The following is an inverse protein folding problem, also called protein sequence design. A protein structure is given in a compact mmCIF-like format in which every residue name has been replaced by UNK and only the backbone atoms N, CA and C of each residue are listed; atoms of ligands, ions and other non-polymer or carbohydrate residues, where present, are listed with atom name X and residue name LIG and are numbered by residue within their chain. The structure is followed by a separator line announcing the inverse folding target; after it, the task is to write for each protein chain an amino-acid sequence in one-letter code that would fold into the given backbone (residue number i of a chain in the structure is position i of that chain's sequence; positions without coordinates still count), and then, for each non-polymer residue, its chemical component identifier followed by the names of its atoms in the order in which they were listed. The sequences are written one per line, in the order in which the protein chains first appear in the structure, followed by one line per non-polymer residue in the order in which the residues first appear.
data_IF_187233274987
#
_entry.id   IF_187233274987
#
_cell.length_a   1.000
_cell.length_b   1.000
_cell.length_c   1.000
_cell.angle_alpha   90.00
_cell.angle_beta   90.00
_cell.angle_gamma   90.00
#
_symmetry.space_group_name_H-M   'P 1'
#
loop_
_entity.id
_entity.type
_entity.pdbx_description
1 polymer ?
#
# COMPACT_ATOMS: atom_id res chain seq x y z
N UNK A 1 -20.13 -9.67 -12.00
CA UNK A 1 -18.65 -9.96 -12.22
C UNK A 1 -18.37 -10.12 -10.29
N UNK A 2 -17.92 -11.69 -10.25
CA UNK A 2 -17.44 -11.88 -9.29
C UNK A 2 -16.63 -11.13 -8.17
N UNK A 3 -16.87 -10.76 -7.12
CA UNK A 3 -15.68 -10.32 -6.13
C UNK A 3 -14.93 -11.06 -5.86
N UNK A 4 -15.09 -12.50 -6.15
CA UNK A 4 -13.83 -13.93 -5.78
C UNK A 4 -12.93 -13.36 -5.75
N UNK A 5 -11.52 -13.27 -5.17
CA UNK A 5 -10.16 -13.04 -5.20
C UNK A 5 -10.04 -11.59 -5.69
N UNK A 6 -10.54 -10.73 -5.52
CA UNK A 6 -10.41 -9.19 -5.55
C UNK A 6 -9.17 -8.93 -4.09
N UNK A 7 -7.69 -8.27 -4.92
CA UNK A 7 -6.92 -7.95 -3.82
C UNK A 7 -7.22 -6.06 -3.54
N UNK A 8 -6.87 -6.57 -2.56
CA UNK A 8 -6.86 -4.24 -2.44
C UNK A 8 -5.64 -3.96 -2.43
N UNK A 9 -4.99 -3.01 -3.34
CA UNK A 9 -3.70 -2.30 -3.39
C UNK A 9 -3.68 -0.78 -2.94
N UNK A 10 -3.33 -0.11 -2.21
CA UNK A 10 -2.92 1.14 -1.30
C UNK A 10 -1.57 1.19 -1.45
N UNK A 11 -1.23 2.78 -2.26
CA UNK A 11 -0.07 3.07 -2.54
C UNK A 11 -0.23 4.68 -1.49
N UNK A 12 0.56 4.72 0.02
CA UNK A 12 0.35 5.63 0.95
C UNK A 12 1.28 6.78 0.51
N UNK A 13 1.28 7.85 0.06
CA UNK A 13 2.35 9.25 -0.29
C UNK A 13 2.27 10.12 1.13
N UNK A 14 3.03 10.94 0.27
CA UNK A 14 3.12 12.11 1.74
C UNK A 14 1.49 13.27 1.81
N UNK A 15 1.03 13.30 0.45
CA UNK A 15 -0.51 13.74 0.99
C UNK A 15 -1.51 13.34 0.27
N UNK A 16 -1.90 12.18 0.03
CA UNK A 16 -2.56 11.17 -0.28
C UNK A 16 -2.79 10.03 0.03
N UNK A 17 -3.83 8.81 -0.02
CA UNK A 17 -3.57 7.31 -0.52
C UNK A 17 -4.14 7.53 -2.02
N UNK A 18 -3.71 6.48 -2.64
CA UNK A 18 -4.12 6.06 -3.87
C UNK A 18 -4.57 4.16 -3.07
N UNK A 19 -6.34 4.28 -3.90
CA UNK A 19 -6.40 2.55 -3.30
C UNK A 19 -7.12 2.41 -5.06
N UNK A 20 -6.73 0.96 -4.70
CA UNK A 20 -7.19 0.16 -6.44
C UNK A 20 -7.55 -1.38 -6.05
N UNK A 21 -8.62 -1.07 -6.38
CA UNK A 21 -9.34 -2.74 -6.02
C UNK A 21 -9.44 -3.58 -7.38
N UNK A 22 -8.61 -4.50 -7.58
CA UNK A 22 -8.19 -5.30 -8.46
C UNK A 22 -8.40 -7.05 -8.27
N UNK A 23 -8.30 -7.36 -9.35
CA UNK A 23 -9.10 -8.67 -10.23
C UNK A 23 -7.95 -9.70 -10.78
N UNK A 24 -8.08 -10.63 -11.54
CA UNK A 24 -7.39 -11.74 -12.55
C UNK A 24 -7.43 -10.99 -13.67
N UNK A 25 -8.46 -9.54 -13.61
CA UNK A 25 -9.33 -9.56 -15.33
C UNK A 25 -8.80 -7.87 -15.31
N UNK A 26 -8.36 -7.55 -14.37
CA UNK A 26 -7.74 -6.02 -14.20
C UNK A 26 -8.15 -5.17 -12.98
N UNK A 27 -8.18 -4.05 -12.69
CA UNK A 27 -9.31 -2.86 -12.54
C UNK A 27 -10.48 -2.87 -11.95
N UNK A 28 -11.01 -2.80 -11.22
CA UNK A 28 -12.34 -2.83 -10.54
C UNK A 28 -12.72 -1.48 -9.99
N UNK A 29 -12.09 -1.02 -8.96
CA UNK A 29 -12.46 0.44 -9.05
C UNK A 29 -10.85 1.21 -8.34
N UNK A 30 -10.72 2.12 -8.13
CA UNK A 30 -9.63 3.06 -7.54
C UNK A 30 -10.21 4.58 -7.29
N UNK A 31 -9.38 4.99 -6.65
CA UNK A 31 -9.68 6.24 -5.95
C UNK A 31 -8.38 7.07 -4.97
N UNK A 32 -8.39 8.22 -5.01
CA UNK A 32 -7.63 8.73 -4.74
C UNK A 32 -8.42 9.34 -3.49
N UNK A 33 -7.48 9.46 -2.40
CA UNK A 33 -8.04 10.57 -1.01
C UNK A 33 -7.08 11.24 -0.59
N UNK A 34 -7.49 12.63 -0.28
CA UNK A 34 -6.22 13.30 0.40
C UNK A 34 -6.54 13.46 2.04
N UNK A 35 -5.09 13.74 2.47
CA UNK A 35 -4.80 14.12 3.88
C UNK A 35 -5.81 14.99 4.50
N UNK A 36 -6.21 15.05 5.48
CA UNK A 36 -6.04 15.93 6.05
C UNK A 36 -5.33 16.22 7.24
N UNK A 37 -4.30 15.42 7.76
CA UNK A 37 -3.53 15.22 8.70
C UNK A 37 -2.56 13.42 8.02
N UNK A 38 -1.39 14.11 7.16
CA UNK A 38 -0.93 12.62 6.59
C UNK A 38 0.37 12.22 7.71
N UNK A 39 0.49 13.23 8.39
CA UNK A 39 1.93 12.96 9.48
C UNK A 39 0.90 12.14 10.86
N UNK A 40 -0.13 11.99 11.14
CA UNK A 40 -1.10 10.95 12.14
C UNK A 40 -1.06 9.81 11.57
N UNK A 41 -0.22 8.42 11.26
CA UNK A 41 -0.40 7.47 11.14
C UNK A 41 -2.06 6.57 11.49
N UNK A 42 -2.51 7.24 12.63
CA UNK A 42 -3.67 6.85 13.64
C UNK A 42 -5.08 7.44 12.44
N UNK A 43 -5.19 8.42 11.81
CA UNK A 43 -6.02 9.13 10.92
C UNK A 43 -5.87 8.75 9.77
N UNK A 44 -4.58 8.58 9.33
CA UNK A 44 -4.63 7.27 7.96
C UNK A 44 -5.38 6.33 7.87
N UNK A 45 -4.82 5.60 9.34
CA UNK A 45 -5.41 4.22 9.27
C UNK A 45 -7.08 4.11 9.48
N UNK A 46 -7.88 5.32 10.45
CA UNK A 46 -8.93 5.94 10.15
C UNK A 46 -9.75 5.68 8.10
N UNK A 47 -9.01 7.03 7.86
CA UNK A 47 -9.44 6.94 6.70
C UNK A 47 -9.41 5.60 5.76
N UNK A 48 -8.22 4.48 5.87
CA UNK A 48 -8.26 3.78 5.10
C UNK A 48 -9.76 2.60 5.23
N UNK A 49 -9.68 2.52 6.87
CA UNK A 49 -10.55 1.27 7.42
C UNK A 49 -12.37 1.66 7.19
N UNK A 50 -12.50 3.31 6.69
CA UNK A 50 -13.74 3.64 6.22
C UNK A 50 -13.87 3.20 4.74
N UNK A 51 -12.81 3.74 4.23
CA UNK A 51 -12.73 3.53 2.69
C UNK A 51 -13.33 1.85 2.44
N UNK A 52 -12.27 1.05 2.89
CA UNK A 52 -12.15 -0.55 2.56
C UNK A 52 -14.02 -1.22 3.63
N UNK A 53 -14.44 -0.81 4.58
CA UNK A 53 -15.81 -0.58 4.81
C UNK A 53 -16.65 -0.15 3.79
N UNK A 54 -16.61 0.94 3.31
CA UNK A 54 -17.28 1.63 2.12
C UNK A 54 -17.02 0.67 1.03
N UNK A 55 -16.40 0.30 0.50
CA UNK A 55 -16.22 -0.73 -0.81
C UNK A 55 -16.40 -2.45 -0.22
N UNK A 56 -16.93 -2.65 0.71
CA UNK A 56 -17.24 -4.47 1.57
C UNK A 56 -16.21 -5.10 1.08
N UNK A 57 -14.85 -4.43 1.29
CA UNK A 57 -13.60 -5.46 0.89
C UNK A 57 -13.49 -6.37 1.79
N UNK A 58 -13.56 -7.56 1.50
CA UNK A 58 -12.53 -8.58 2.39
C UNK A 58 -12.00 -9.90 1.40
N UNK A 59 -11.16 -9.33 1.95
CA UNK A 59 -9.69 -9.95 0.98
C UNK A 59 -8.62 -9.66 1.37
N UNK A 60 -7.31 -9.97 1.12
CA UNK A 60 -5.86 -9.45 1.30
C UNK A 60 -5.63 -8.05 0.45
N UNK A 61 -4.58 -7.22 1.24
CA UNK A 61 -4.78 -6.04 0.95
C UNK A 61 -3.06 -5.44 0.77
N UNK A 62 -2.92 -5.42 -0.32
CA UNK A 62 -1.17 -4.81 -0.26
C UNK A 62 -1.23 -3.57 -0.15
N UNK A 63 0.08 -2.82 0.61
CA UNK A 63 0.81 -1.44 0.97
C UNK A 63 1.98 -1.38 0.48
N UNK A 64 1.64 -0.21 -0.31
CA UNK A 64 2.99 0.66 -0.85
C UNK A 64 3.16 2.03 0.37
N UNK A 65 4.19 1.99 0.89
CA UNK A 65 4.77 2.65 1.75
C UNK A 65 6.05 3.79 1.70
N UNK A 66 6.48 4.96 1.85
CA UNK A 66 7.56 5.79 1.13
C UNK A 66 8.41 5.57 2.59
N UNK A 67 8.13 4.53 3.13
CA UNK A 67 9.85 4.63 3.77
C UNK A 67 10.45 3.16 4.19
N UNK A 68 11.15 3.24 4.94
CA UNK A 68 11.96 1.66 5.64
C UNK A 68 10.43 0.84 5.97
N UNK A 69 10.47 -0.33 5.41
CA UNK A 69 9.56 -1.56 6.12
C UNK A 69 10.24 -2.62 6.35
N UNK A 70 10.00 -3.74 7.15
CA UNK A 70 10.64 -4.92 7.69
C UNK A 70 9.71 -5.35 8.28
N UNK A 71 9.35 -6.76 7.93
CA UNK A 71 8.48 -7.60 8.50
C UNK A 71 6.99 -7.39 8.72
N UNK A 72 6.53 -6.16 7.77
CA UNK A 72 5.20 -5.84 7.47
C UNK A 72 5.54 -4.86 8.35
N UNK A 73 6.07 -4.04 9.64
CA UNK A 73 6.15 -3.03 10.12
C UNK A 73 6.97 -1.72 9.60
N UNK A 74 6.92 -0.70 10.01
CA UNK A 74 7.68 0.43 9.14
C UNK A 74 8.29 0.68 10.59
N UNK A 75 9.96 0.71 9.53
CA UNK A 75 10.72 1.16 10.97
C UNK A 75 11.42 2.78 10.63
N UNK A 76 10.82 3.21 9.64
CA UNK A 76 11.42 4.77 9.90
C UNK A 76 10.75 5.65 7.86
N UNK A 77 10.57 6.32 8.32
CA UNK A 77 9.52 7.30 7.50
C UNK A 77 10.15 8.86 6.94
N UNK A 78 10.95 9.17 7.25
CA UNK A 78 11.68 10.86 7.28
C UNK A 78 10.47 11.62 6.39
N UNK A 79 9.77 11.34 5.71
CA UNK A 79 8.76 12.54 4.77
C UNK A 79 7.66 12.09 5.26
N UNK A 80 7.22 11.56 6.27
CA UNK A 80 6.05 11.02 7.10
C UNK A 80 5.59 11.42 8.37
N UNK A 81 6.54 11.86 8.79
CA UNK A 81 6.62 12.44 10.03
C UNK A 81 7.12 10.96 11.17
N UNK A 82 7.20 11.69 12.67
CA UNK A 82 7.66 10.64 13.51
C UNK A 82 6.96 9.89 14.44
N UNK A 83 5.54 9.68 13.97
CA UNK A 83 4.56 9.07 14.01
C UNK A 83 4.31 7.25 13.63
N UNK A 84 4.95 7.48 12.59
CA UNK A 84 4.96 6.79 11.93
C UNK A 84 6.19 5.58 12.06
N UNK A 85 7.31 6.30 13.05
CA UNK A 85 8.70 5.36 13.06
C UNK A 85 7.90 4.22 14.49
N UNK A 86 8.05 3.00 13.31
CA UNK A 86 8.10 1.70 14.21
C UNK A 86 6.34 1.14 14.50
N UNK A 87 4.81 2.04 13.82
CA UNK A 87 4.28 2.25 13.82
C UNK A 87 3.47 0.66 12.92
N UNK A 88 2.89 -0.08 13.95
CA UNK A 88 2.31 -1.63 13.02
C UNK A 88 1.30 -1.49 12.55
N UNK A 89 1.44 -1.14 11.20
CA UNK A 89 -0.29 -0.64 10.50
C UNK A 89 -0.88 -2.01 10.21
N UNK A 90 -0.13 -2.86 9.97
CA UNK A 90 -0.44 -4.10 9.37
C UNK A 90 -1.52 -4.65 10.62
N UNK A 91 -0.63 -5.15 12.06
CA UNK A 91 -1.51 -5.53 12.70
C UNK A 91 -2.80 -5.17 12.90
N UNK A 92 -2.88 -3.60 13.12
CA UNK A 92 -3.58 -2.92 13.46
C UNK A 92 -4.93 -2.82 12.53
N UNK A 93 -4.61 -3.13 11.01
CA UNK A 93 -5.40 -3.17 9.91
C UNK A 93 -6.18 -4.45 10.31
N UNK A 94 -5.33 -5.40 10.05
CA UNK A 94 -5.87 -6.70 10.72
C UNK A 94 -6.72 -7.11 11.77
N UNK A 95 -6.43 -6.43 13.20
CA UNK A 95 -7.66 -6.66 13.86
C UNK A 95 -8.87 -5.80 13.58
N UNK A 96 -8.92 -4.82 12.70
CA UNK A 96 -10.05 -3.87 12.16
C UNK A 96 -10.57 -4.80 11.70
N UNK A 97 -10.04 -5.46 10.10
CA UNK A 97 -10.94 -5.19 9.37
C UNK A 97 -10.79 -7.28 9.01
N UNK A 98 -10.41 -7.87 9.49
CA UNK A 98 -9.86 -9.53 9.81
C UNK A 98 -9.43 -10.01 8.26
N UNK A 99 -8.42 -9.37 7.74
CA UNK A 99 -7.82 -9.05 6.67
C UNK A 99 -6.64 -9.39 6.75
N UNK A 100 -5.71 -9.81 5.93
CA UNK A 100 -4.20 -10.38 5.02
C UNK A 100 -3.88 -9.13 4.72
N UNK A 101 -2.77 -8.48 5.51
CA UNK A 101 -2.07 -6.69 5.27
C UNK A 101 -0.53 -7.87 4.93
N UNK A 102 -0.46 -7.00 3.22
CA UNK A 102 1.38 -6.89 3.44
C UNK A 102 1.77 -5.27 3.21
N UNK A 103 2.58 -5.44 3.75
CA UNK A 103 3.18 -3.95 3.29
C UNK A 103 5.00 -3.79 3.13
N UNK A 104 5.30 -2.81 2.16
CA UNK A 104 6.27 -3.31 1.36
C UNK A 104 6.39 -1.42 1.29
N UNK A 105 8.08 -1.43 1.08
CA UNK A 105 8.43 0.01 0.30
C UNK A 105 7.77 0.71 -1.28
N UNK A 106 7.36 1.27 -1.10
CA UNK A 106 6.55 2.18 -2.41
C UNK A 106 7.40 1.74 -3.79
N UNK A 107 8.57 2.00 -3.82
CA UNK A 107 9.41 1.71 -4.79
C UNK A 107 9.56 0.68 -4.82
N UNK A 108 9.63 -0.40 -3.80
CA UNK A 108 9.61 -1.78 -4.28
C UNK A 108 8.40 -2.38 -4.52
N UNK A 109 7.45 -1.80 -4.28
CA UNK A 109 6.17 -2.30 -4.98
C UNK A 109 6.10 -1.85 -6.70
N UNK A 110 6.44 -0.68 -6.77
CA UNK A 110 6.34 -0.15 -8.50
C UNK A 110 7.82 -1.58 -8.99
N UNK A 111 8.35 -1.87 -8.46
CA UNK A 111 9.43 -2.74 -9.12
C UNK A 111 8.88 -3.99 -9.16
N UNK A 112 8.20 -4.64 -8.43
CA UNK A 112 7.25 -5.55 -8.00
C UNK A 112 6.23 -5.99 -9.62
N UNK A 113 5.60 -4.39 -10.05
CA UNK A 113 4.59 -4.21 -10.69
C UNK A 113 5.26 -4.69 -12.03
N UNK A 114 6.59 -3.40 -12.46
CA UNK A 114 7.00 -3.40 -13.80
C UNK A 114 8.16 -5.50 -13.65
N UNK A 115 7.50 -5.76 -13.25
CA UNK A 115 8.76 -6.95 -13.09
C UNK A 115 7.59 -7.76 -13.64
N UNK A 116 6.75 -7.83 -13.38
CA UNK A 116 5.02 -8.57 -13.39
C UNK A 116 5.07 -8.50 -15.14
N UNK A 117 4.94 -6.80 -15.23
CA UNK A 117 4.44 -6.67 -16.65
C UNK A 117 5.24 -6.59 -17.65
N UNK A 118 6.59 -6.85 -17.16
CA UNK A 118 7.95 -7.20 -18.33
C UNK A 118 8.05 -9.40 -18.66
N UNK A 119 7.36 -9.59 -17.60
CA UNK A 119 8.12 -11.08 -17.57
C UNK A 119 9.18 -11.87 -16.78
N UNK A 120 9.83 -10.32 -16.03
CA UNK A 120 10.68 -10.50 -15.26
C UNK A 120 11.02 -11.34 -14.25
N UNK A 121 10.17 -11.71 -13.57
CA UNK A 121 9.84 -12.79 -13.07
C UNK A 121 10.61 -14.22 -13.12
N UNK A 122 11.29 -14.54 -14.55
CA UNK A 122 11.97 -15.54 -14.87
C UNK A 122 13.74 -15.38 -15.02
N UNK A 123 13.66 -13.77 -14.23
CA UNK A 123 14.84 -12.84 -14.13
C UNK A 123 15.44 -13.01 -12.92
N UNK A 124 16.46 -13.72 -12.99
CA UNK A 124 17.16 -13.72 -10.99
C UNK A 124 17.61 -12.25 -9.97
N UNK A 125 17.83 -11.39 -10.72
CA UNK A 125 18.01 -9.74 -10.41
C UNK A 125 17.34 -8.91 -11.28
N UNK A 126 16.45 -8.16 -10.71
CA UNK A 126 15.78 -6.65 -11.64
C UNK A 126 16.01 -5.47 -10.51
N UNK A 127 16.65 -4.35 -11.24
CA UNK A 127 17.47 -3.40 -10.89
C UNK A 127 15.70 -2.19 -11.54
N UNK A 128 15.21 -1.40 -10.46
CA UNK A 128 14.28 -0.53 -10.78
C UNK A 128 14.63 1.00 -10.20
N UNK A 129 14.75 1.75 -11.22
CA UNK A 129 15.35 2.98 -10.45
C UNK A 129 14.62 3.85 -10.87
N UNK A 130 13.91 4.65 -9.40
CA UNK A 130 12.88 5.95 -9.44
C UNK A 130 13.14 6.83 -9.47
N UNK A 131 12.85 7.94 -10.12
CA UNK A 131 13.29 9.17 -10.23
C UNK A 131 11.99 10.13 -10.05
N UNK A 132 11.80 11.45 -8.88
CA UNK A 132 10.98 11.81 -8.58
C UNK A 132 11.65 13.12 -7.79
N UNK A 133 11.49 13.28 -6.37
CA UNK A 133 11.80 14.21 -5.50
C UNK A 133 13.35 13.71 -5.63
N UNK A 134 13.85 12.62 -5.64
CA UNK A 134 15.14 11.82 -5.29
C UNK A 134 15.23 11.27 -6.32
N UNK A 135 16.13 9.63 -6.04
CA UNK A 135 16.52 9.46 -6.71
C UNK A 135 16.44 8.06 -5.44
N UNK A 136 15.67 6.78 -6.13
CA UNK A 136 15.48 5.69 -5.16
C UNK A 136 15.44 4.28 -6.51
#
# INVERSE_FOLDING_TARGET
MSREHAVLGVDIGGSSIKCCLLNAQGIIRHTTLEYTNGKDPDAVLNMMTELIELWHHVGPIGIGFPGLVSGNRIVDAPNMGEGWDGYDLSSRLNQRLDASVAIINDADAAALAMARETNGWETENILCLTLGTGIG
#
